data_IF_159295345093
#
_entry.id   IF_159295345093
#
_cell.length_a   1.000
_cell.length_b   1.000
_cell.length_c   1.000
_cell.angle_alpha   90.00
_cell.angle_beta   90.00
_cell.angle_gamma   90.00
#
_symmetry.space_group_name_H-M   'P 1'
#
loop_
_entity.id
_entity.type
_entity.pdbx_description
1 polymer ?
2 non-polymer ?
3 non-polymer ?
4 non-polymer ?
5 water ?
#
# COMPACT_ATOMS: atom_id res chain seq x y z
N UNK A 1 -3.19 25.60 8.79
CA UNK A 1 -3.89 24.47 8.11
C UNK A 1 -2.89 23.50 7.48
N UNK A 2 -3.16 22.21 7.64
CA UNK A 2 -2.28 21.16 7.15
C UNK A 2 -2.19 21.18 5.62
N UNK A 3 -1.00 20.91 5.11
CA UNK A 3 -0.76 20.79 3.68
C UNK A 3 -1.14 19.38 3.25
N UNK A 4 -2.15 19.28 2.40
CA UNK A 4 -2.60 17.98 1.89
C UNK A 4 -2.32 17.82 0.41
N UNK A 5 -1.46 18.67 -0.13
CA UNK A 5 -1.04 18.50 -1.51
C UNK A 5 -0.18 17.25 -1.60
N UNK A 6 -0.54 16.35 -2.53
CA UNK A 6 0.22 15.14 -2.79
C UNK A 6 1.71 15.42 -3.04
N UNK A 7 1.99 16.50 -3.77
CA UNK A 7 3.35 16.93 -4.04
C UNK A 7 4.16 17.28 -2.79
N UNK A 8 3.48 17.50 -1.66
CA UNK A 8 4.14 17.88 -0.41
C UNK A 8 4.54 16.67 0.43
N UNK A 9 3.97 15.51 0.12
CA UNK A 9 4.14 14.33 0.97
C UNK A 9 5.55 13.79 0.93
N UNK A 10 6.13 13.61 2.10
CA UNK A 10 7.45 13.00 2.22
C UNK A 10 7.34 11.49 2.03
N UNK A 11 8.37 10.90 1.46
CA UNK A 11 8.43 9.45 1.30
C UNK A 11 9.78 8.95 1.84
N UNK A 12 9.95 7.63 1.84
CA UNK A 12 11.11 7.00 2.48
C UNK A 12 12.43 7.40 1.81
N UNK A 13 13.29 8.06 2.56
CA UNK A 13 14.61 8.46 2.04
C UNK A 13 15.43 7.21 1.73
N UNK A 14 16.10 7.25 0.57
CA UNK A 14 16.97 6.15 0.14
C UNK A 14 16.33 4.78 0.27
N UNK A 15 15.08 4.66 -0.18
CA UNK A 15 14.35 3.41 -0.08
C UNK A 15 15.15 2.25 -0.66
N UNK A 16 15.20 1.17 0.11
CA UNK A 16 16.02 0.00 -0.18
C UNK A 16 15.15 -1.19 -0.52
N UNK A 17 15.08 -1.52 -1.81
CA UNK A 17 14.21 -2.58 -2.30
C UNK A 17 14.52 -3.92 -1.64
N UNK A 18 15.81 -4.24 -1.50
CA UNK A 18 16.24 -5.53 -0.95
C UNK A 18 15.76 -5.70 0.48
N UNK A 19 15.93 -4.65 1.29
CA UNK A 19 15.54 -4.71 2.69
C UNK A 19 14.03 -4.80 2.84
N UNK A 20 13.31 -4.32 1.82
CA UNK A 20 11.86 -4.31 1.85
C UNK A 20 11.26 -5.65 1.40
N UNK A 21 12.10 -6.50 0.80
CA UNK A 21 11.60 -7.75 0.23
C UNK A 21 11.04 -8.68 1.31
N UNK A 22 10.23 -9.63 0.87
CA UNK A 22 9.61 -10.59 1.79
C UNK A 22 8.14 -10.33 2.09
N UNK A 23 7.69 -10.90 3.19
CA UNK A 23 6.27 -10.94 3.51
C UNK A 23 5.85 -9.73 4.34
N UNK A 24 4.79 -9.09 3.87
CA UNK A 24 4.18 -7.95 4.55
C UNK A 24 2.68 -8.23 4.73
N UNK A 25 2.20 -8.13 5.97
CA UNK A 25 0.79 -8.32 6.28
C UNK A 25 0.09 -6.98 6.36
N UNK A 26 -0.97 -6.80 5.60
CA UNK A 26 -1.73 -5.56 5.64
C UNK A 26 -2.52 -5.52 6.94
N UNK A 27 -2.28 -4.48 7.74
CA UNK A 27 -2.98 -4.30 9.01
C UNK A 27 -4.14 -3.32 8.90
N UNK A 28 -4.02 -2.41 7.95
CA UNK A 28 -5.04 -1.38 7.78
C UNK A 28 -5.01 -0.88 6.37
N UNK A 29 -6.15 -0.39 5.92
CA UNK A 29 -6.27 0.11 4.56
C UNK A 29 -7.20 1.30 4.53
N UNK A 30 -6.80 2.32 3.78
CA UNK A 30 -7.72 3.39 3.39
C UNK A 30 -8.14 3.05 1.96
N UNK A 31 -9.44 2.90 1.72
CA UNK A 31 -9.94 2.45 0.43
C UNK A 31 -10.05 3.57 -0.59
N UNK A 32 -9.80 3.25 -1.87
CA UNK A 32 -10.10 4.19 -2.93
C UNK A 32 -11.55 3.99 -3.34
N UNK A 33 -12.02 4.75 -4.33
CA UNK A 33 -13.34 4.48 -4.90
C UNK A 33 -13.29 3.11 -5.55
N UNK A 34 -14.39 2.35 -5.47
CA UNK A 34 -14.44 1.03 -6.07
C UNK A 34 -13.34 0.13 -5.53
N UNK A 35 -13.33 -0.03 -4.21
CA UNK A 35 -12.31 -0.82 -3.53
C UNK A 35 -12.25 -2.25 -4.04
N UNK A 36 -11.06 -2.82 -4.02
CA UNK A 36 -10.82 -4.16 -4.55
C UNK A 36 -10.38 -5.11 -3.46
N UNK A 37 -9.20 -4.88 -2.88
CA UNK A 37 -8.71 -5.75 -1.81
C UNK A 37 -9.53 -5.52 -0.54
N UNK A 38 -10.15 -6.59 -0.05
CA UNK A 38 -11.08 -6.49 1.09
C UNK A 38 -10.42 -6.79 2.44
N UNK A 39 -9.92 -8.01 2.60
CA UNK A 39 -9.20 -8.38 3.84
C UNK A 39 -8.30 -9.59 3.61
N UNK A 40 -7.68 -10.07 4.69
CA UNK A 40 -6.75 -11.20 4.61
C UNK A 40 -5.64 -10.96 3.60
N UNK A 41 -5.22 -9.70 3.52
CA UNK A 41 -4.31 -9.24 2.49
C UNK A 41 -2.87 -9.46 2.93
N UNK A 42 -2.17 -10.30 2.18
CA UNK A 42 -0.77 -10.60 2.47
C UNK A 42 0.05 -10.39 1.20
N UNK A 43 1.08 -9.57 1.31
CA UNK A 43 1.92 -9.23 0.19
C UNK A 43 3.29 -9.86 0.29
N UNK A 44 3.84 -10.23 -0.85
CA UNK A 44 5.19 -10.78 -0.93
C UNK A 44 5.99 -9.95 -1.93
N UNK A 45 6.98 -9.23 -1.43
CA UNK A 45 7.82 -8.39 -2.26
C UNK A 45 9.13 -9.08 -2.63
N UNK A 46 9.58 -8.82 -3.85
CA UNK A 46 10.84 -9.39 -4.36
C UNK A 46 11.60 -8.35 -5.18
N UNK A 47 12.90 -8.54 -5.31
CA UNK A 47 13.71 -7.73 -6.19
C UNK A 47 14.60 -8.67 -7.03
N UNK A 48 14.65 -8.43 -8.34
CA UNK A 48 15.45 -9.29 -9.25
C UNK A 48 16.91 -8.79 -9.35
N UNK A 49 17.75 -9.49 -10.12
CA UNK A 49 19.18 -9.15 -10.20
C UNK A 49 19.43 -7.82 -10.90
N UNK A 50 18.51 -7.48 -11.88
CA UNK A 50 18.60 -6.18 -12.55
C UNK A 50 18.26 -5.02 -11.61
N UNK A 51 17.59 -5.38 -10.46
CA UNK A 51 17.22 -4.38 -9.47
C UNK A 51 15.74 -4.01 -9.50
N UNK A 52 14.95 -4.75 -10.27
CA UNK A 52 13.53 -4.43 -10.36
C UNK A 52 12.71 -5.10 -9.27
N UNK A 53 11.90 -4.28 -8.62
CA UNK A 53 11.00 -4.74 -7.59
C UNK A 53 9.70 -5.23 -8.19
N UNK A 54 9.14 -6.27 -7.58
CA UNK A 54 7.87 -6.83 -7.98
C UNK A 54 7.22 -7.41 -6.75
N UNK A 55 5.94 -7.76 -6.86
CA UNK A 55 5.24 -8.33 -5.73
C UNK A 55 4.08 -9.22 -6.15
N UNK A 56 3.67 -10.06 -5.20
CA UNK A 56 2.43 -10.80 -5.33
C UNK A 56 1.62 -10.47 -4.09
N UNK A 57 0.31 -10.69 -4.19
CA UNK A 57 -0.55 -10.53 -3.02
C UNK A 57 -1.65 -11.55 -3.08
N UNK A 58 -2.08 -12.00 -1.91
CA UNK A 58 -3.26 -12.83 -1.81
C UNK A 58 -4.19 -12.15 -0.81
N UNK A 59 -5.49 -12.27 -1.06
CA UNK A 59 -6.48 -11.69 -0.17
C UNK A 59 -7.89 -11.91 -0.69
N UNK A 60 -8.86 -11.69 0.19
CA UNK A 60 -10.26 -11.67 -0.18
C UNK A 60 -10.48 -10.38 -0.96
N UNK A 61 -11.04 -10.50 -2.16
CA UNK A 61 -11.26 -9.33 -3.02
C UNK A 61 -12.74 -9.15 -3.34
N UNK A 62 -13.13 -7.93 -3.68
CA UNK A 62 -14.49 -7.61 -4.08
C UNK A 62 -14.65 -7.80 -5.58
N UNK A 63 -15.54 -8.72 -5.97
CA UNK A 63 -15.88 -8.90 -7.38
C UNK A 63 -17.11 -8.08 -7.76
N UNK A 64 -18.19 -8.30 -7.03
CA UNK A 64 -19.46 -7.59 -7.27
C UNK A 64 -19.98 -6.91 -6.00
N UNK A 66 -22.43 -7.97 -4.33
CA UNK A 66 -22.15 -8.61 -3.05
C UNK A 66 -21.46 -9.96 -3.22
N UNK A 67 -20.30 -9.94 -3.86
CA UNK A 67 -19.53 -11.16 -4.11
C UNK A 67 -18.04 -10.92 -3.90
N UNK A 68 -17.49 -11.59 -2.89
CA UNK A 68 -16.06 -11.57 -2.61
C UNK A 68 -15.46 -12.96 -2.82
N UNK A 69 -14.15 -13.01 -3.11
CA UNK A 69 -13.46 -14.25 -3.42
C UNK A 69 -11.97 -14.15 -3.07
N UNK A 70 -11.32 -15.28 -2.81
CA UNK A 70 -9.87 -15.30 -2.66
C UNK A 70 -9.20 -15.18 -4.02
N UNK A 71 -8.26 -14.26 -4.12
CA UNK A 71 -7.60 -14.00 -5.39
C UNK A 71 -6.09 -13.78 -5.19
N UNK A 72 -5.33 -14.19 -6.21
CA UNK A 72 -3.89 -13.95 -6.27
C UNK A 72 -3.62 -12.83 -7.26
N UNK A 73 -2.90 -11.81 -6.79
CA UNK A 73 -2.57 -10.64 -7.59
C UNK A 73 -1.08 -10.57 -7.82
N UNK A 74 -0.70 -9.88 -8.90
CA UNK A 74 0.70 -9.73 -9.28
C UNK A 74 0.96 -8.25 -9.59
N UNK A 75 2.10 -7.74 -9.16
CA UNK A 75 2.48 -6.37 -9.39
C UNK A 75 3.94 -6.27 -9.81
N UNK A 76 4.20 -5.40 -10.77
CA UNK A 76 5.56 -5.07 -11.16
C UNK A 76 5.76 -3.56 -11.04
N UNK A 77 6.91 -3.19 -10.49
CA UNK A 77 7.18 -1.80 -10.17
C UNK A 77 8.21 -1.19 -11.11
N UNK A 78 7.85 -0.05 -11.69
CA UNK A 78 8.78 0.72 -12.50
C UNK A 78 9.32 1.87 -11.67
N UNK A 79 10.65 2.03 -11.67
CA UNK A 79 11.34 3.08 -10.92
C UNK A 79 11.01 4.47 -11.47
N UNK A 80 11.06 5.46 -10.58
CA UNK A 80 11.04 6.86 -10.99
C UNK A 80 12.31 7.49 -10.44
N UNK A 81 12.48 8.80 -10.62
CA UNK A 81 13.64 9.51 -10.08
C UNK A 81 13.73 9.49 -8.55
N UNK A 82 12.59 9.26 -7.90
CA UNK A 82 12.53 9.15 -6.44
C UNK A 82 12.55 7.67 -6.06
N UNK A 83 13.54 7.24 -5.25
CA UNK A 83 13.72 5.80 -4.99
C UNK A 83 12.54 5.17 -4.26
N UNK A 84 11.69 5.99 -3.67
CA UNK A 84 10.53 5.50 -2.94
C UNK A 84 9.22 5.61 -3.71
N UNK A 85 9.26 6.19 -4.90
CA UNK A 85 8.06 6.35 -5.72
C UNK A 85 8.13 5.48 -6.97
N UNK A 86 7.11 4.65 -7.16
CA UNK A 86 7.07 3.70 -8.26
C UNK A 86 5.79 3.81 -9.05
N UNK A 87 5.81 3.25 -10.25
CA UNK A 87 4.61 2.98 -11.00
C UNK A 87 4.37 1.49 -10.89
N UNK A 88 3.20 1.11 -10.40
CA UNK A 88 2.86 -0.30 -10.23
C UNK A 88 1.87 -0.78 -11.26
N UNK A 89 2.32 -1.64 -12.17
CA UNK A 89 1.43 -2.37 -13.06
C UNK A 89 0.95 -3.63 -12.34
N UNK A 90 -0.35 -3.86 -12.34
CA UNK A 90 -0.88 -5.01 -11.61
C UNK A 90 -1.97 -5.71 -12.38
N UNK A 91 -2.16 -6.99 -12.05
CA UNK A 91 -3.17 -7.82 -12.66
C UNK A 91 -3.44 -8.99 -11.74
N UNK A 92 -4.51 -9.72 -12.04
CA UNK A 92 -4.82 -10.95 -11.32
C UNK A 92 -4.30 -12.13 -12.09
N UNK A 93 -4.00 -13.22 -11.39
CA UNK A 93 -3.64 -14.46 -12.06
C UNK A 93 -4.81 -14.93 -12.92
N UNK A 94 -6.03 -14.58 -12.50
CA UNK A 94 -7.23 -14.77 -13.30
C UNK A 94 -7.49 -13.53 -14.17
N UNK A 95 -7.75 -13.78 -15.45
CA UNK A 95 -7.93 -12.74 -16.48
C UNK A 95 -8.92 -11.65 -16.10
N UNK A 96 -10.04 -12.04 -15.49
CA UNK A 96 -11.17 -11.14 -15.24
C UNK A 96 -10.99 -10.21 -14.03
N UNK A 97 -9.97 -10.45 -13.21
CA UNK A 97 -9.71 -9.65 -12.02
C UNK A 97 -9.21 -8.24 -12.36
N UNK A 98 -9.35 -7.32 -11.41
CA UNK A 98 -8.94 -5.93 -11.61
C UNK A 98 -7.47 -5.82 -12.05
N UNK A 99 -7.25 -5.04 -13.10
CA UNK A 99 -5.90 -4.76 -13.57
C UNK A 99 -5.74 -3.27 -13.77
N UNK A 100 -4.50 -2.81 -13.76
CA UNK A 100 -4.25 -1.40 -13.93
C UNK A 100 -2.83 -0.99 -13.63
N UNK A 101 -2.67 0.32 -13.52
CA UNK A 101 -1.39 0.92 -13.20
C UNK A 101 -1.61 2.09 -12.28
N UNK A 102 -1.09 1.94 -11.06
CA UNK A 102 -1.23 2.96 -10.04
C UNK A 102 0.14 3.45 -9.58
N UNK A 103 0.23 4.72 -9.18
CA UNK A 103 1.38 5.19 -8.45
C UNK A 103 1.50 4.34 -7.19
N UNK A 104 2.72 4.10 -6.74
CA UNK A 104 2.95 3.30 -5.54
C UNK A 104 4.10 3.90 -4.77
N UNK A 105 3.78 4.53 -3.65
CA UNK A 105 4.78 5.23 -2.86
C UNK A 105 5.01 4.51 -1.55
N UNK A 106 6.27 4.26 -1.23
CA UNK A 106 6.65 3.85 0.12
C UNK A 106 6.85 5.12 0.96
N UNK A 107 5.81 5.47 1.69
CA UNK A 107 5.81 6.69 2.47
C UNK A 107 6.82 6.58 3.62
N UNK A 108 6.82 5.44 4.29
CA UNK A 108 7.77 5.21 5.37
C UNK A 108 7.85 3.73 5.62
N UNK A 109 9.00 3.29 6.12
CA UNK A 109 9.18 1.93 6.57
C UNK A 109 10.45 1.89 7.42
N UNK A 110 10.52 0.93 8.33
CA UNK A 110 11.80 0.61 8.98
C UNK A 110 12.28 -0.76 8.52
N UNK A 111 11.64 -1.28 7.47
CA UNK A 111 11.97 -2.55 6.82
C UNK A 111 11.70 -3.81 7.64
N UNK A 112 11.89 -3.74 8.95
CA UNK A 112 11.78 -4.94 9.77
C UNK A 112 10.54 -4.99 10.63
N UNK A 113 9.71 -3.95 10.56
CA UNK A 113 8.55 -3.89 11.44
C UNK A 113 7.29 -3.41 10.74
N UNK A 114 7.37 -2.21 10.16
CA UNK A 114 6.18 -1.57 9.57
C UNK A 114 6.50 -0.97 8.22
N UNK A 115 5.43 -0.75 7.44
CA UNK A 115 5.51 0.01 6.20
C UNK A 115 4.21 0.75 6.01
N UNK A 116 4.32 1.95 5.45
CA UNK A 116 3.15 2.74 5.05
C UNK A 116 3.28 3.00 3.57
N UNK A 117 2.26 2.56 2.83
CA UNK A 117 2.18 2.75 1.38
C UNK A 117 1.08 3.75 1.05
N UNK A 118 1.21 4.40 -0.10
CA UNK A 118 0.20 5.37 -0.54
C UNK A 118 0.15 5.38 -2.05
N UNK A 119 -1.06 5.58 -2.56
CA UNK A 119 -1.28 5.79 -3.99
C UNK A 119 -2.33 6.86 -4.18
N UNK A 120 -2.02 7.88 -4.97
CA UNK A 120 -3.05 8.81 -5.43
C UNK A 120 -3.36 8.49 -6.88
N UNK A 121 -4.57 7.99 -7.12
CA UNK A 121 -5.00 7.61 -8.45
C UNK A 121 -5.40 8.79 -9.30
N UNK A 122 -5.84 9.86 -8.65
CA UNK A 122 -6.36 11.04 -9.36
C UNK A 122 -6.23 12.25 -8.46
N UNK A 123 -5.65 13.33 -8.99
CA UNK A 123 -5.51 14.57 -8.22
C UNK A 123 -6.76 15.43 -8.38
N UNK A 124 -7.00 16.23 -7.34
CA UNK A 124 -7.87 17.39 -7.43
C UNK A 124 -7.09 18.52 -8.05
N UNK A 125 -7.82 19.54 -8.50
CA UNK A 125 -7.20 20.68 -9.20
C UNK A 125 -6.37 21.55 -8.27
N UNK A 126 -6.51 21.34 -6.96
CA UNK A 126 -5.70 22.04 -5.97
C UNK A 126 -4.51 21.21 -5.48
N UNK A 127 -4.26 20.07 -6.12
CA UNK A 127 -3.09 19.27 -5.78
C UNK A 127 -3.33 18.25 -4.68
N UNK A 128 -4.47 18.34 -3.99
CA UNK A 128 -4.86 17.29 -3.05
C UNK A 128 -5.30 16.06 -3.83
N UNK A 129 -5.43 14.92 -3.15
CA UNK A 129 -5.81 13.71 -3.88
C UNK A 129 -7.34 13.58 -3.95
N UNK A 130 -7.85 13.28 -5.14
CA UNK A 130 -9.28 13.03 -5.34
C UNK A 130 -9.66 11.58 -5.09
N UNK A 131 -8.70 10.68 -5.26
CA UNK A 131 -8.99 9.26 -5.10
C UNK A 131 -7.71 8.59 -4.70
N UNK A 132 -7.63 8.23 -3.42
CA UNK A 132 -6.40 7.67 -2.88
C UNK A 132 -6.66 6.32 -2.24
N UNK A 133 -5.58 5.55 -2.10
CA UNK A 133 -5.57 4.45 -1.16
C UNK A 133 -4.26 4.33 -0.43
N UNK A 134 -4.29 3.59 0.66
CA UNK A 134 -3.10 3.45 1.48
C UNK A 134 -3.18 2.18 2.28
N UNK A 135 -2.06 1.46 2.34
CA UNK A 135 -1.95 0.29 3.19
C UNK A 135 -0.92 0.54 4.27
N UNK A 136 -1.21 0.03 5.47
CA UNK A 136 -0.22 -0.11 6.52
C UNK A 136 0.09 -1.58 6.62
N UNK A 137 1.37 -1.91 6.50
CA UNK A 137 1.81 -3.29 6.58
C UNK A 137 2.63 -3.52 7.83
N UNK A 138 2.60 -4.77 8.28
CA UNK A 138 3.41 -5.24 9.39
C UNK A 138 4.11 -6.52 8.98
N UNK A 139 5.33 -6.74 9.50
CA UNK A 139 6.02 -8.01 9.25
C UNK A 139 5.36 -9.16 10.02
N UNK A 140 4.70 -8.80 11.12
CA UNK A 140 4.09 -9.74 12.06
C UNK A 140 2.57 -9.59 11.92
N UNK A 141 1.86 -10.70 11.58
CA UNK A 141 0.41 -10.62 11.37
C UNK A 141 -0.36 -10.28 12.65
N UNK A 142 0.30 -10.36 13.79
CA UNK A 142 -0.32 -10.04 15.07
C UNK A 142 -0.30 -8.54 15.41
N UNK A 143 0.27 -7.75 14.50
CA UNK A 143 0.22 -6.29 14.62
C UNK A 143 1.53 -5.64 15.00
N UNK A 144 1.53 -4.31 14.89
CA UNK A 144 2.70 -3.49 15.20
C UNK A 144 2.92 -3.32 16.68
N UNK A 145 4.20 -3.19 17.09
CA UNK A 145 4.48 -2.79 18.47
C UNK A 145 4.12 -1.32 18.66
N UNK A 146 3.92 -0.86 19.92
CA UNK A 146 3.43 0.50 20.12
C UNK A 146 4.28 1.61 19.50
N UNK A 147 5.61 1.47 19.53
CA UNK A 147 6.49 2.49 18.93
C UNK A 147 6.20 2.66 17.44
N UNK A 148 5.99 1.54 16.74
CA UNK A 148 5.74 1.56 15.30
C UNK A 148 4.33 2.10 15.03
N UNK A 149 3.38 1.63 15.83
CA UNK A 149 2.00 2.12 15.77
C UNK A 149 1.96 3.66 15.84
N UNK A 150 2.72 4.23 16.77
CA UNK A 150 2.76 5.69 16.94
C UNK A 150 3.37 6.41 15.73
N UNK A 151 4.48 5.89 15.22
CA UNK A 151 5.07 6.44 13.99
C UNK A 151 4.06 6.36 12.85
N UNK A 152 3.39 5.22 12.72
CA UNK A 152 2.44 5.02 11.63
C UNK A 152 1.29 6.02 11.72
N UNK A 153 0.75 6.22 12.93
CA UNK A 153 -0.32 7.21 13.10
C UNK A 153 0.11 8.59 12.60
N UNK A 154 1.35 8.97 12.90
CA UNK A 154 1.88 10.26 12.45
C UNK A 154 1.90 10.32 10.92
N UNK A 155 2.34 9.23 10.29
CA UNK A 155 2.41 9.18 8.83
C UNK A 155 1.02 9.23 8.21
N UNK A 156 0.07 8.53 8.83
CA UNK A 156 -1.32 8.55 8.35
C UNK A 156 -1.87 9.98 8.37
N UNK A 157 -1.55 10.70 9.45
CA UNK A 157 -1.98 12.10 9.57
C UNK A 157 -1.34 12.99 8.52
N UNK A 158 -0.06 12.75 8.26
CA UNK A 158 0.69 13.52 7.26
C UNK A 158 0.13 13.35 5.85
N UNK A 159 -0.46 12.18 5.58
CA UNK A 159 -1.10 11.88 4.31
C UNK A 159 -2.53 12.41 4.21
N UNK A 160 -2.99 13.04 5.29
CA UNK A 160 -4.37 13.51 5.41
C UNK A 160 -5.38 12.37 5.32
N UNK A 161 -5.01 11.22 5.88
CA UNK A 161 -5.82 10.02 5.80
C UNK A 161 -6.15 9.39 7.15
N UNK A 162 -5.72 10.01 8.25
CA UNK A 162 -5.72 9.31 9.55
C UNK A 162 -7.10 8.88 10.04
N UNK A 163 -8.15 9.58 9.60
CA UNK A 163 -9.52 9.25 10.02
C UNK A 163 -10.17 8.19 9.15
N UNK A 164 -9.47 7.74 8.10
CA UNK A 164 -10.13 7.04 7.00
C UNK A 164 -9.68 5.62 6.79
N UNK A 165 -8.96 5.04 7.76
CA UNK A 165 -8.54 3.65 7.62
C UNK A 165 -9.50 2.67 8.27
N UNK A 166 -9.50 1.43 7.76
CA UNK A 166 -10.17 0.33 8.45
C UNK A 166 -9.16 -0.78 8.67
N UNK A 167 -9.35 -1.52 9.75
CA UNK A 167 -8.44 -2.61 10.06
C UNK A 167 -8.66 -3.78 9.11
N UNK A 168 -7.56 -4.46 8.79
CA UNK A 168 -7.59 -5.65 7.95
C UNK A 168 -7.39 -6.86 8.84
N UNK A 169 -8.33 -7.79 8.76
CA UNK A 169 -8.28 -9.01 9.56
C UNK A 169 -7.54 -10.12 8.83
N UNK A 170 -6.95 -11.02 9.62
CA UNK A 170 -6.31 -12.21 9.09
C UNK A 170 -6.89 -13.35 9.88
N UNK A 171 -7.74 -14.13 9.24
CA UNK A 171 -8.48 -15.18 9.91
C UNK A 171 -8.46 -16.49 9.15
N UNK A 172 -7.51 -16.61 8.23
CA UNK A 172 -7.26 -17.85 7.50
C UNK A 172 -8.23 -18.12 6.38
N UNK A 173 -9.05 -17.13 6.02
CA UNK A 173 -10.06 -17.31 4.98
C UNK A 173 -9.45 -17.73 3.64
N UNK A 174 -8.31 -17.14 3.30
CA UNK A 174 -7.60 -17.48 2.07
C UNK A 174 -6.24 -18.09 2.37
#
# INVERSE_FOLDING_TARGET
ERDCRVSSFRVKENFDKARFSGTWYAMAKKDPEGLFLQDNIVAEFSVDETGQMSATAKGRVRLLNNWDVCADMVGTFTDTEDPAKFKMKYWGVASFLQKGNDDHWIVDTDYDTYAVQYSCRLLNLDGTCADSYSFVFSRDPNGLPPEAQKIVRQRQEELCLARQYRLIVHNGYC
#
